data_IF_120122987084
#
_entry.id   IF_120122987084
#
_cell.length_a   1.000
_cell.length_b   1.000
_cell.length_c   1.000
_cell.angle_alpha   90.00
_cell.angle_beta   90.00
_cell.angle_gamma   90.00
#
_symmetry.space_group_name_H-M   'P 1'
#
loop_
_entity.id
_entity.type
_entity.pdbx_description
1 polymer ?
#
# COMPACT_ATOMS: atom_id res chain seq x y z
N UNK A 1 -78.14 48.14 -25.34
CA UNK A 1 -77.03 47.60 -24.68
C UNK A 1 -77.21 48.03 -23.43
N UNK A 2 -77.07 47.63 -22.24
CA UNK A 2 -76.62 48.75 -21.17
C UNK A 2 -75.70 49.01 -20.48
N UNK A 3 -75.34 50.04 -19.80
CA UNK A 3 -73.86 49.82 -19.22
C UNK A 3 -73.41 49.03 -17.75
N UNK A 4 -74.95 48.07 -17.42
CA UNK A 4 -74.57 47.16 -16.57
C UNK A 4 -74.29 46.09 -17.24
N UNK A 5 -74.71 45.41 -18.66
CA UNK A 5 -74.66 44.44 -19.01
C UNK A 5 -73.49 44.31 -19.91
N UNK A 6 -72.62 45.42 -20.07
CA UNK A 6 -71.17 45.86 -20.49
C UNK A 6 -70.27 45.59 -18.99
N UNK A 7 -70.84 45.34 -18.40
CA UNK A 7 -70.10 45.32 -16.78
C UNK A 7 -69.84 43.44 -16.55
N UNK A 8 -70.90 43.22 -17.00
CA UNK A 8 -71.15 41.73 -16.93
C UNK A 8 -70.51 40.89 -17.94
N UNK A 9 -70.88 41.04 -19.57
CA UNK A 9 -70.13 40.56 -20.76
C UNK A 9 -68.90 40.91 -20.45
N UNK A 10 -67.93 41.75 -19.99
CA UNK A 10 -66.66 41.82 -19.55
C UNK A 10 -66.12 40.94 -18.22
N UNK A 11 -66.63 40.53 -17.46
CA UNK A 11 -67.11 39.79 -16.26
C UNK A 11 -65.72 40.82 -15.17
N UNK A 12 -66.35 42.27 -15.28
CA UNK A 12 -66.02 43.10 -14.17
C UNK A 12 -66.85 43.34 -13.78
N UNK A 13 -66.62 44.11 -12.30
CA UNK A 13 -67.22 44.64 -10.85
C UNK A 13 -67.11 46.06 -11.17
N UNK A 14 -68.37 46.81 -10.90
CA UNK A 14 -68.30 48.16 -11.52
C UNK A 14 -67.38 49.01 -10.28
N UNK A 15 -66.79 48.38 -9.31
CA UNK A 15 -65.22 49.17 -8.64
C UNK A 15 -64.20 48.88 -10.18
N UNK A 16 -64.31 48.19 -11.28
CA UNK A 16 -63.15 48.22 -11.82
C UNK A 16 -62.26 49.17 -12.15
N UNK A 17 -60.97 49.62 -12.75
CA UNK A 17 -60.52 50.59 -13.07
C UNK A 17 -60.49 50.63 -14.41
N UNK A 18 -59.36 51.44 -15.13
CA UNK A 18 -59.41 51.67 -17.00
C UNK A 18 -58.22 50.43 -17.00
N UNK A 19 -56.75 50.28 -16.36
CA UNK A 19 -56.49 48.96 -16.63
C UNK A 19 -56.91 48.00 -16.28
N UNK A 20 -58.28 47.07 -15.72
CA UNK A 20 -59.03 46.61 -15.88
C UNK A 20 -59.78 45.79 -16.87
N UNK A 21 -60.17 47.36 -17.23
CA UNK A 21 -61.25 47.52 -18.50
C UNK A 21 -60.43 47.29 -19.76
N UNK A 22 -59.02 47.34 -19.71
CA UNK A 22 -58.07 46.98 -20.77
C UNK A 22 -57.74 45.71 -20.77
N UNK A 23 -57.85 45.35 -19.69
CA UNK A 23 -57.23 43.82 -19.33
C UNK A 23 -58.15 42.78 -19.96
N UNK A 24 -59.12 42.87 -19.29
CA UNK A 24 -60.24 42.11 -19.75
C UNK A 24 -60.95 41.79 -21.39
N UNK A 25 -60.80 43.20 -21.40
CA UNK A 25 -61.31 43.01 -23.11
C UNK A 25 -59.86 42.51 -23.75
N UNK A 26 -58.81 42.40 -23.33
CA UNK A 26 -57.35 42.05 -24.36
C UNK A 26 -57.60 40.77 -24.15
N UNK A 27 -57.89 40.06 -22.64
CA UNK A 27 -57.78 38.60 -22.61
C UNK A 27 -59.09 38.22 -22.74
N UNK A 28 -60.29 38.37 -22.93
CA UNK A 28 -61.61 37.81 -23.67
C UNK A 28 -61.36 37.90 -25.03
N UNK A 29 -60.84 38.86 -25.98
CA UNK A 29 -60.85 39.25 -27.43
C UNK A 29 -59.61 38.29 -27.62
N UNK A 30 -58.68 37.82 -27.19
CA UNK A 30 -57.48 36.86 -27.07
C UNK A 30 -58.73 35.19 -27.05
N UNK A 31 -59.46 35.06 -26.34
CA UNK A 31 -60.21 34.01 -26.11
C UNK A 31 -61.26 33.84 -27.36
N UNK A 32 -62.21 34.93 -27.61
CA UNK A 32 -63.23 34.96 -28.75
C UNK A 32 -62.98 34.83 -29.83
N UNK A 33 -61.59 35.36 -30.16
CA UNK A 33 -61.24 36.00 -31.69
C UNK A 33 -61.21 34.95 -32.61
N UNK A 34 -61.95 35.05 -33.95
CA UNK A 34 -62.45 34.36 -34.71
C UNK A 34 -61.30 33.14 -35.27
N UNK A 35 -60.49 33.88 -35.39
CA UNK A 35 -59.19 33.20 -36.02
C UNK A 35 -58.38 32.14 -34.53
N UNK A 36 -58.72 32.25 -33.75
CA UNK A 36 -58.35 30.83 -32.80
C UNK A 36 -59.62 29.95 -32.88
N UNK A 37 -59.23 28.45 -32.29
CA UNK A 37 -59.35 27.50 -32.07
C UNK A 37 -60.48 27.59 -31.02
N UNK A 38 -62.02 27.83 -31.31
CA UNK A 38 -62.97 27.84 -30.72
C UNK A 38 -63.35 29.45 -30.42
N UNK A 39 -63.38 30.38 -31.35
CA UNK A 39 -63.60 31.99 -31.40
C UNK A 39 -64.86 31.97 -32.08
N UNK A 40 -65.17 32.63 -31.32
CA UNK A 40 -66.83 33.18 -31.81
C UNK A 40 -66.91 34.40 -32.51
N UNK A 41 -67.18 35.05 -33.33
CA UNK A 41 -67.13 36.04 -34.08
C UNK A 41 -68.27 36.84 -33.49
N UNK A 42 -69.72 36.43 -33.13
CA UNK A 42 -70.74 37.24 -32.38
C UNK A 42 -70.34 37.39 -30.96
N UNK A 43 -69.85 36.85 -30.34
CA UNK A 43 -69.45 37.21 -28.99
C UNK A 43 -68.11 38.07 -28.80
N UNK A 44 -67.29 38.08 -29.86
CA UNK A 44 -65.92 39.01 -30.46
C UNK A 44 -66.89 40.35 -30.51
N UNK A 45 -67.84 40.47 -31.39
CA UNK A 45 -68.17 42.26 -31.32
C UNK A 45 -69.20 42.31 -30.59
N UNK A 46 -69.88 41.54 -29.80
CA UNK A 46 -70.74 42.19 -28.86
C UNK A 46 -69.52 42.14 -27.39
N UNK A 47 -68.48 41.69 -27.18
CA UNK A 47 -67.26 41.95 -26.56
C UNK A 47 -66.76 43.53 -26.58
N UNK A 48 -66.55 43.75 -27.86
CA UNK A 48 -66.27 44.75 -28.67
C UNK A 48 -67.22 45.64 -27.90
N UNK A 49 -67.98 46.16 -28.67
CA UNK A 49 -69.31 46.83 -28.42
C UNK A 49 -69.72 46.82 -27.08
N UNK A 50 -69.28 46.62 -25.83
CA UNK A 50 -69.13 46.09 -24.43
C UNK A 50 -67.95 47.17 -23.94
N UNK A 51 -67.06 47.41 -24.27
CA UNK A 51 -65.65 47.93 -24.45
C UNK A 51 -65.78 49.12 -24.56
N UNK A 52 -66.22 49.30 -26.17
CA UNK A 52 -66.21 50.67 -26.55
C UNK A 52 -67.43 51.98 -25.69
N UNK A 53 -68.20 51.23 -25.56
CA UNK A 53 -69.81 51.86 -24.67
C UNK A 53 -69.24 51.86 -23.06
N UNK A 54 -68.03 51.57 -22.35
CA UNK A 54 -67.44 50.83 -20.93
C UNK A 54 -66.62 52.50 -21.20
N UNK A 55 -65.91 52.46 -22.89
CA UNK A 55 -65.08 53.35 -22.83
C UNK A 55 -65.16 55.23 -22.71
N UNK A 56 -66.30 55.08 -23.44
CA UNK A 56 -66.83 56.50 -23.22
C UNK A 56 -68.02 56.69 -22.19
N UNK A 57 -68.26 55.93 -21.37
CA UNK A 57 -68.60 56.13 -20.00
C UNK A 57 -67.93 56.88 -18.99
N UNK A 58 -68.38 57.50 -18.31
CA UNK A 58 -68.08 59.06 -17.75
C UNK A 58 -66.77 58.73 -17.40
N UNK A 59 -67.13 57.72 -16.00
CA UNK A 59 -66.25 57.39 -15.16
C UNK A 59 -64.65 57.01 -16.13
N UNK A 60 -64.77 56.29 -17.13
CA UNK A 60 -63.23 55.89 -17.90
C UNK A 60 -62.64 56.89 -18.88
N UNK A 61 -63.44 57.78 -19.47
CA UNK A 61 -63.66 58.99 -20.13
C UNK A 61 -63.17 60.22 -19.41
N UNK A 62 -63.01 60.33 -18.18
CA UNK A 62 -62.55 61.82 -17.47
C UNK A 62 -61.80 61.50 -17.04
N UNK A 63 -60.72 60.15 -17.04
CA UNK A 63 -59.33 59.86 -16.80
C UNK A 63 -59.52 60.03 -14.72
N UNK A 64 -60.39 60.06 -14.58
CA UNK A 64 -61.13 59.66 -12.91
C UNK A 64 -61.71 58.28 -12.89
N UNK A 65 -61.29 57.48 -13.41
CA UNK A 65 -61.69 56.33 -12.99
C UNK A 65 -60.35 55.55 -11.41
N UNK A 66 -61.40 55.06 -10.36
CA UNK A 66 -60.92 55.39 -9.24
C UNK A 66 -59.88 54.57 -9.74
N UNK A 67 -58.61 54.70 -9.16
CA UNK A 67 -57.38 53.87 -9.24
C UNK A 67 -57.18 53.37 -8.25
N UNK A 68 -57.60 51.84 -8.28
CA UNK A 68 -57.43 50.72 -7.30
C UNK A 68 -56.24 50.54 -7.51
N UNK A 69 -55.46 50.43 -6.45
CA UNK A 69 -54.26 50.05 -6.70
C UNK A 69 -54.34 48.06 -7.06
N UNK A 70 -55.13 47.84 -7.07
CA UNK A 70 -55.60 46.09 -6.78
C UNK A 70 -55.98 45.42 -7.60
N UNK A 71 -55.11 45.29 -8.74
CA UNK A 71 -55.34 44.33 -10.07
C UNK A 71 -55.03 42.61 -9.56
N UNK A 72 -55.62 41.89 -9.17
CA UNK A 72 -55.46 40.53 -8.14
C UNK A 72 -54.48 39.87 -9.38
N UNK A 73 -54.04 40.16 -10.65
CA UNK A 73 -53.02 39.91 -11.59
C UNK A 73 -51.51 40.44 -11.74
N UNK A 74 -51.41 41.39 -11.24
CA UNK A 74 -50.55 42.23 -10.70
C UNK A 74 -49.61 41.52 -9.33
N UNK A 75 -50.85 40.98 -8.49
CA UNK A 75 -49.69 40.69 -7.55
C UNK A 75 -49.73 39.21 -7.61
N UNK A 76 -50.08 38.45 -8.28
CA UNK A 76 -49.18 37.01 -9.26
C UNK A 76 -48.73 37.57 -9.63
N UNK A 77 -48.20 38.04 -11.21
CA UNK A 77 -47.01 38.47 -11.42
C UNK A 77 -45.91 38.86 -10.82
N UNK A 78 -46.45 39.52 -9.76
CA UNK A 78 -45.44 40.19 -8.42
C UNK A 78 -44.70 39.01 -7.25
N UNK A 79 -45.70 38.17 -7.36
CA UNK A 79 -45.43 36.60 -6.22
C UNK A 79 -44.40 35.93 -6.98
N UNK A 80 -44.89 35.59 -8.38
CA UNK A 80 -44.07 34.76 -9.62
C UNK A 80 -42.83 35.25 -9.64
N UNK A 81 -41.98 36.94 -9.63
CA UNK A 81 -41.23 37.39 -9.81
C UNK A 81 -40.30 37.17 -8.33
N UNK A 82 -40.92 37.55 -7.10
CA UNK A 82 -40.39 37.13 -5.79
C UNK A 82 -39.99 35.51 -5.87
N UNK A 83 -40.59 34.77 -6.37
CA UNK A 83 -40.66 33.32 -6.02
C UNK A 83 -38.85 33.18 -6.94
N UNK A 84 -39.18 33.67 -8.91
CA UNK A 84 -38.47 33.48 -9.46
C UNK A 84 -37.27 34.29 -8.70
N UNK A 85 -36.82 35.39 -8.47
CA UNK A 85 -35.73 36.23 -7.66
C UNK A 85 -35.39 35.34 -6.51
N UNK A 86 -36.10 34.56 -5.42
CA UNK A 86 -35.77 33.99 -4.13
C UNK A 86 -34.47 32.57 -4.78
N UNK A 87 -35.50 32.03 -5.86
CA UNK A 87 -35.26 31.04 -6.01
C UNK A 87 -34.01 31.17 -7.54
N UNK A 88 -33.23 31.99 -7.62
CA UNK A 88 -32.08 32.83 -8.32
C UNK A 88 -31.39 32.87 -7.42
N UNK A 89 -31.57 33.17 -6.18
CA UNK A 89 -30.78 33.78 -5.43
C UNK A 89 -30.30 32.51 -4.42
N UNK A 90 -30.99 31.47 -3.84
CA UNK A 90 -31.19 29.92 -3.65
C UNK A 90 -29.96 29.56 -4.34
N UNK A 91 -30.47 29.39 -5.76
CA UNK A 91 -29.46 29.07 -6.34
C UNK A 91 -27.53 29.79 -7.06
N UNK A 92 -28.00 30.92 -6.71
CA UNK A 92 -26.22 31.32 -6.65
C UNK A 92 -25.87 31.45 -5.35
N UNK A 93 -26.80 31.06 -4.06
CA UNK A 93 -26.15 30.78 -3.18
C UNK A 93 -25.47 29.00 -3.25
N UNK A 94 -26.12 28.58 -3.41
CA UNK A 94 -25.90 26.99 -3.71
C UNK A 94 -24.78 26.64 -4.39
N UNK A 95 -24.21 27.55 -5.78
CA UNK A 95 -23.24 27.59 -6.24
C UNK A 95 -22.15 27.92 -5.82
N UNK A 96 -22.13 29.38 -4.98
CA UNK A 96 -20.84 29.80 -4.27
C UNK A 96 -20.76 28.99 -3.42
N UNK A 97 -21.31 28.26 -2.35
CA UNK A 97 -21.60 27.08 -1.22
C UNK A 97 -20.41 26.15 -2.08
N UNK A 98 -21.27 25.51 -3.29
CA UNK A 98 -20.47 24.23 -3.89
C UNK A 98 -18.94 24.75 -4.43
N UNK A 99 -18.35 26.37 -4.78
CA UNK A 99 -17.31 26.47 -5.56
C UNK A 99 -16.76 26.46 -3.88
N UNK A 100 -16.87 27.15 -3.02
CA UNK A 100 -15.83 27.46 -1.64
C UNK A 100 -15.93 25.34 -1.56
N UNK A 101 -16.65 24.82 -1.17
CA UNK A 101 -16.36 23.10 -0.98
C UNK A 101 -15.45 22.51 -2.09
N UNK A 102 -15.27 23.05 -2.97
CA UNK A 102 -13.98 22.49 -4.34
C UNK A 102 -13.03 22.94 -4.09
N UNK A 103 -12.92 24.71 -3.59
CA UNK A 103 -12.05 25.43 -3.28
C UNK A 103 -11.26 24.85 -2.03
N UNK A 104 -11.99 24.67 -0.99
CA UNK A 104 -11.05 24.14 0.50
C UNK A 104 -10.67 22.74 0.05
N UNK A 105 -11.56 21.96 -0.86
CA UNK A 105 -11.48 20.07 -0.60
C UNK A 105 -10.02 20.29 -1.77
N UNK A 106 -9.84 21.41 -2.56
CA UNK A 106 -8.61 21.42 -3.16
C UNK A 106 -7.10 22.10 -2.73
N UNK A 107 -7.44 22.73 -1.63
CA UNK A 107 -6.75 23.13 -0.91
C UNK A 107 -6.44 21.90 0.07
N UNK A 108 -7.40 21.45 0.51
CA UNK A 108 -6.60 20.25 1.70
C UNK A 108 -5.74 19.49 0.59
N UNK A 109 -6.03 18.52 -0.62
CA UNK A 109 -5.43 18.01 -1.63
C UNK A 109 -4.12 18.30 -1.52
N UNK A 110 -3.72 19.64 -1.78
CA UNK A 110 -2.83 20.63 -2.00
C UNK A 110 -1.56 20.51 -0.81
N UNK A 111 -2.46 20.40 0.32
CA UNK A 111 -1.76 20.56 1.66
C UNK A 111 -1.31 19.14 1.97
N UNK A 112 -2.17 18.12 1.71
CA UNK A 112 -1.58 16.52 1.74
C UNK A 112 -0.93 16.06 0.96
N UNK A 113 -0.65 16.53 -0.20
CA UNK A 113 0.49 16.26 -1.22
C UNK A 113 1.65 17.08 -1.20
N UNK A 114 1.60 18.01 -1.00
CA UNK A 114 3.14 18.58 -0.25
C UNK A 114 3.68 18.10 0.91
N UNK A 115 2.40 17.50 2.02
CA UNK A 115 3.18 16.80 3.14
C UNK A 115 3.94 15.66 2.90
N UNK A 116 2.97 14.56 2.01
CA UNK A 116 3.74 13.33 1.52
C UNK A 116 4.91 13.89 0.76
N UNK A 117 5.21 14.97 0.04
CA UNK A 117 6.37 15.13 -0.61
C UNK A 117 7.70 15.59 0.04
N UNK A 118 7.10 16.25 1.61
CA UNK A 118 8.10 16.55 2.52
C UNK A 118 8.26 15.42 3.06
N UNK A 119 7.47 14.30 3.28
CA UNK A 119 7.72 13.19 4.19
C UNK A 119 8.67 11.93 3.44
N UNK A 120 8.26 11.80 1.81
CA UNK A 120 9.29 11.50 0.98
C UNK A 120 10.69 11.84 0.45
N UNK A 121 11.36 12.95 0.58
CA UNK A 121 11.91 13.74 1.12
C UNK A 121 13.18 13.72 1.94
N UNK A 122 12.52 13.74 3.03
CA UNK A 122 13.11 13.18 4.56
C UNK A 122 13.27 12.05 4.69
N UNK A 123 12.67 10.22 3.91
CA UNK A 123 12.68 9.72 3.91
C UNK A 123 14.40 9.28 2.82
N UNK A 124 13.89 9.35 1.88
CA UNK A 124 15.23 9.88 0.87
C UNK A 124 16.53 10.40 1.57
N UNK A 125 16.80 10.86 2.71
CA UNK A 125 17.69 11.44 2.98
C UNK A 125 18.05 11.09 4.63
N UNK A 126 17.32 10.10 4.97
CA UNK A 126 17.70 9.31 5.63
C UNK A 126 18.14 8.09 5.15
N UNK A 127 17.77 7.48 3.75
CA UNK A 127 18.12 6.35 3.10
C UNK A 127 19.67 6.78 2.63
N UNK A 128 19.84 8.09 2.40
CA UNK A 128 20.83 8.42 1.66
C UNK A 128 22.47 8.42 2.81
N UNK A 129 21.68 9.00 4.14
CA UNK A 129 22.61 8.86 5.35
C UNK A 129 23.16 7.89 5.75
N UNK A 130 21.75 6.40 5.90
CA UNK A 130 22.20 5.38 6.41
C UNK A 130 23.46 4.30 5.07
N UNK A 131 23.00 4.71 3.92
CA UNK A 131 23.72 4.43 2.93
C UNK A 131 25.29 4.77 2.86
N UNK A 132 25.85 5.83 3.43
CA UNK A 132 26.80 6.85 3.62
C UNK A 132 27.26 6.46 5.08
N UNK A 133 26.83 5.98 6.00
CA UNK A 133 27.32 5.68 7.00
C UNK A 133 27.49 3.77 6.75
N UNK A 134 26.90 2.98 6.02
CA UNK A 134 27.40 2.07 5.76
C UNK A 134 28.18 1.79 4.86
N UNK A 135 28.96 2.61 3.67
CA UNK A 135 30.10 2.95 3.30
C UNK A 135 31.44 3.15 4.01
N UNK A 136 31.08 4.03 5.06
CA UNK A 136 32.38 5.04 6.19
C UNK A 136 32.46 3.14 6.57
N UNK A 137 31.41 2.87 7.17
CA UNK A 137 31.73 1.69 8.04
C UNK A 137 32.74 0.53 7.80
N UNK A 138 32.28 -0.04 6.01
CA UNK A 138 33.23 -0.89 5.19
C UNK A 138 34.32 -0.27 5.04
N UNK A 139 34.47 1.39 4.97
CA UNK A 139 35.71 1.45 4.73
C UNK A 139 36.58 1.62 5.75
N UNK A 140 36.12 2.14 7.04
CA UNK A 140 36.65 1.34 8.31
C UNK A 140 37.41 0.23 8.54
N UNK A 141 36.84 -0.90 8.22
CA UNK A 141 37.14 -1.91 8.29
C UNK A 141 38.18 -2.29 7.19
N UNK A 142 38.02 -2.21 6.17
CA UNK A 142 38.92 -1.81 4.79
C UNK A 142 40.23 -1.77 5.95
N UNK A 143 40.85 0.00 6.02
CA UNK A 143 41.69 0.73 6.57
C UNK A 143 41.92 -0.66 7.97
N UNK A 144 40.91 -0.90 8.83
CA UNK A 144 41.31 -1.84 9.80
C UNK A 144 41.73 -2.85 9.81
N UNK A 145 41.33 -3.70 8.31
CA UNK A 145 42.13 -5.06 7.83
C UNK A 145 43.65 -4.92 7.24
N UNK A 146 44.15 -3.29 6.42
CA UNK A 146 44.98 -2.92 5.82
C UNK A 146 45.98 -2.45 6.97
N UNK A 147 45.64 -1.76 7.80
CA UNK A 147 46.61 -1.66 9.30
C UNK A 147 46.98 -2.60 9.97
N UNK A 148 45.98 -3.87 10.26
CA UNK A 148 46.11 -5.31 10.71
C UNK A 148 46.89 -6.38 9.80
N UNK A 149 47.24 -6.13 8.55
CA UNK A 149 48.30 -6.56 7.37
C UNK A 149 49.35 -5.97 7.72
N UNK A 150 49.53 -4.95 8.04
CA UNK A 150 50.66 -4.03 7.91
C UNK A 150 51.39 -4.07 9.70
N UNK A 151 50.76 -4.26 10.32
CA UNK A 151 50.73 -3.70 11.86
C UNK A 151 51.53 -5.48 12.48
N UNK A 152 51.09 -6.39 12.34
CA UNK A 152 51.75 -8.02 13.32
C UNK A 152 51.74 -8.81 12.10
N UNK A 153 52.89 -9.92 12.53
CA UNK A 153 53.28 -10.99 12.11
C UNK A 153 52.65 -11.37 11.80
N UNK A 154 51.97 -11.77 10.23
CA UNK A 154 51.22 -12.78 9.78
C UNK A 154 51.39 -14.57 10.11
N UNK A 155 50.93 -14.66 11.40
CA UNK A 155 51.53 -16.09 12.49
C UNK A 155 50.75 -16.97 10.63
N UNK A 156 51.79 -17.45 10.01
CA UNK A 156 51.22 -18.13 8.70
C UNK A 156 50.12 -18.98 9.12
N UNK A 157 49.27 -18.84 8.10
CA UNK A 157 47.74 -20.32 8.04
C UNK A 157 48.45 -21.60 8.32
N UNK A 158 49.92 -21.74 7.82
CA UNK A 158 50.69 -23.08 7.87
C UNK A 158 51.01 -23.21 9.46
N UNK A 159 51.42 -21.96 10.01
CA UNK A 159 52.11 -21.57 11.48
C UNK A 159 51.12 -22.33 12.41
N UNK A 160 49.72 -21.44 12.28
CA UNK A 160 48.80 -21.84 13.02
C UNK A 160 48.33 -22.79 13.17
N UNK A 161 48.32 -23.87 11.44
CA UNK A 161 47.93 -24.99 11.56
C UNK A 161 48.61 -26.31 12.79
N UNK A 162 49.79 -25.58 11.96
CA UNK A 162 51.11 -26.66 12.77
C UNK A 162 50.75 -26.84 14.35
N UNK A 163 50.55 -25.29 14.99
CA UNK A 163 50.46 -25.26 16.41
C UNK A 163 49.34 -25.33 17.05
N UNK A 164 48.13 -25.70 16.15
CA UNK A 164 46.79 -26.50 16.46
C UNK A 164 46.83 -27.65 16.96
N UNK A 165 47.44 -28.73 15.42
CA UNK A 165 48.10 -29.86 15.41
C UNK A 165 49.39 -30.49 16.84
N UNK A 166 49.41 -29.75 17.08
CA UNK A 166 51.15 -30.10 18.19
C UNK A 166 49.96 -29.71 19.42
N UNK A 167 48.89 -28.98 19.36
CA UNK A 167 47.85 -28.84 20.76
C UNK A 167 47.12 -30.04 20.99
N UNK A 168 46.60 -30.52 20.04
CA UNK A 168 46.08 -31.84 19.45
C UNK A 168 46.77 -33.08 19.78
N UNK A 169 47.88 -33.42 19.41
CA UNK A 169 48.52 -34.27 20.18
C UNK A 169 49.66 -34.51 21.30
N UNK A 170 49.40 -33.15 21.99
CA UNK A 170 49.92 -32.78 23.17
C UNK A 170 48.92 -33.21 24.52
N UNK A 171 49.11 -33.09 25.73
CA UNK A 171 48.93 -33.13 26.92
C UNK A 171 48.10 -32.32 27.18
N UNK A 172 47.24 -31.83 26.46
CA UNK A 172 46.29 -30.58 27.13
C UNK A 172 45.19 -30.81 27.06
N UNK A 173 44.12 -30.41 27.62
CA UNK A 173 42.76 -30.29 28.42
C UNK A 173 42.09 -30.36 27.25
N UNK A 174 41.23 -31.42 27.19
CA UNK A 174 39.94 -31.07 26.19
C UNK A 174 39.30 -29.69 25.75
N UNK A 175 39.40 -28.75 26.68
CA UNK A 175 38.71 -27.74 26.30
C UNK A 175 39.57 -26.85 25.12
N UNK A 176 41.19 -27.36 25.53
CA UNK A 176 42.20 -26.66 24.90
C UNK A 176 42.25 -27.02 23.24
N UNK A 177 41.95 -28.73 23.12
CA UNK A 177 42.34 -28.74 22.49
C UNK A 177 40.72 -28.70 21.14
N UNK A 178 39.74 -29.15 21.88
CA UNK A 178 38.63 -28.26 20.97
C UNK A 178 38.46 -26.81 20.48
N UNK A 179 39.60 -25.73 21.44
CA UNK A 179 39.82 -24.84 20.46
C UNK A 179 41.12 -24.70 19.71
N UNK A 180 41.60 -25.79 19.41
CA UNK A 180 42.54 -25.90 18.45
C UNK A 180 42.05 -26.41 17.20
N UNK A 181 40.69 -27.37 17.37
CA UNK A 181 40.17 -27.65 16.31
C UNK A 181 39.04 -26.49 15.56
N UNK A 182 38.59 -25.51 16.23
CA UNK A 182 37.95 -24.60 15.86
C UNK A 182 38.86 -23.66 14.98
N UNK A 183 40.19 -23.27 15.46
CA UNK A 183 40.88 -22.64 14.77
C UNK A 183 41.42 -23.15 13.32
N UNK A 184 41.51 -24.56 13.57
CA UNK A 184 41.98 -25.31 12.14
C UNK A 184 40.79 -25.20 11.32
N UNK A 185 38.87 -25.12 11.95
CA UNK A 185 38.06 -25.04 11.05
C UNK A 185 38.11 -23.43 10.45
N UNK A 186 38.31 -22.26 11.13
CA UNK A 186 38.57 -21.25 10.87
C UNK A 186 38.96 -21.12 9.92
N UNK A 187 40.55 -21.56 9.63
CA UNK A 187 41.41 -21.57 8.60
C UNK A 187 40.59 -21.99 7.20
N UNK A 188 39.75 -22.84 6.81
CA UNK A 188 38.31 -22.87 5.64
C UNK A 188 39.74 -23.71 4.63
N UNK A 189 40.68 -24.54 5.13
CA UNK A 189 41.88 -24.83 3.89
C UNK A 189 41.75 -26.32 4.75
N UNK A 190 41.74 -27.27 3.35
CA UNK A 190 41.83 -28.81 3.34
C UNK A 190 42.70 -29.25 3.97
N UNK A 191 44.53 -28.66 3.28
CA UNK A 191 45.62 -28.74 4.25
C UNK A 191 45.70 -28.54 5.53
N UNK A 192 44.73 -28.21 6.18
CA UNK A 192 44.57 -29.06 7.66
C UNK A 192 44.28 -30.63 8.17
N UNK A 193 44.01 -31.41 7.30
CA UNK A 193 44.02 -32.67 7.57
C UNK A 193 44.63 -33.10 8.25
N UNK A 194 46.11 -33.25 7.75
CA UNK A 194 47.32 -33.98 8.66
C UNK A 194 46.99 -33.50 10.34
N UNK A 195 46.67 -32.99 10.64
CA UNK A 195 46.58 -31.60 12.41
C UNK A 195 45.38 -32.32 12.57
N UNK A 196 43.89 -32.32 11.94
CA UNK A 196 43.08 -33.13 12.71
C UNK A 196 42.96 -34.01 12.95
N UNK A 197 43.52 -35.15 12.10
CA UNK A 197 43.74 -36.22 11.98
C UNK A 197 44.38 -36.69 13.21
N UNK A 198 45.37 -35.96 13.84
CA UNK A 198 46.09 -36.10 15.41
C UNK A 198 44.78 -36.39 16.02
N UNK A 199 43.82 -35.74 16.26
CA UNK A 199 42.16 -35.74 16.87
C UNK A 199 41.55 -36.93 16.75
N UNK A 200 41.63 -37.89 15.69
CA UNK A 200 41.20 -39.03 16.01
C UNK A 200 41.44 -39.69 16.80
N UNK A 201 42.86 -40.25 17.26
CA UNK A 201 42.85 -41.30 18.39
C UNK A 201 43.57 -40.98 19.52
N UNK A 202 42.71 -39.67 19.94
CA UNK A 202 42.54 -38.84 21.68
C UNK A 202 41.39 -39.60 22.73
N UNK A 203 42.04 -39.99 23.71
CA UNK A 203 41.44 -40.59 25.14
C UNK A 203 39.78 -40.05 25.33
N UNK A 204 39.32 -38.68 24.73
CA UNK A 204 38.16 -38.36 24.89
C UNK A 204 37.54 -38.67 23.30
N UNK A 205 35.95 -38.85 23.81
CA UNK A 205 34.81 -39.03 22.40
C UNK A 205 35.20 -37.85 22.03
N UNK A 206 34.79 -36.68 22.68
CA UNK A 206 34.40 -35.39 22.26
C UNK A 206 35.11 -34.92 21.61
N UNK A 207 37.07 -35.05 21.90
CA UNK A 207 37.54 -34.18 20.78
C UNK A 207 37.75 -34.92 19.51
N UNK A 208 37.39 -36.63 19.61
CA UNK A 208 37.62 -37.01 18.31
C UNK A 208 36.29 -36.89 17.38
N UNK A 209 35.35 -36.91 18.14
CA UNK A 209 34.02 -36.33 17.64
C UNK A 209 34.04 -35.10 16.67
N UNK A 210 34.35 -33.96 17.70
CA UNK A 210 34.86 -33.27 16.76
C UNK A 210 35.89 -32.93 15.93
N UNK A 211 36.83 -33.41 16.05
CA UNK A 211 38.15 -33.62 14.77
C UNK A 211 37.49 -34.06 13.60
N UNK A 212 36.25 -35.32 13.67
CA UNK A 212 35.80 -36.12 12.51
C UNK A 212 34.74 -35.27 11.99
N UNK A 213 33.90 -34.29 12.95
CA UNK A 213 32.59 -33.59 12.09
C UNK A 213 33.43 -32.05 11.60
N UNK A 214 34.65 -31.63 12.10
CA UNK A 214 35.80 -31.04 11.02
C UNK A 214 35.86 -31.17 9.76
N UNK A 215 36.37 -32.39 9.60
CA UNK A 215 36.66 -33.13 8.50
C UNK A 215 35.36 -32.82 7.22
N UNK A 216 33.86 -33.20 7.72
CA UNK A 216 32.69 -32.97 7.46
C UNK A 216 32.85 -31.82 7.01
N UNK A 217 32.61 -30.97 7.95
CA UNK A 217 32.51 -29.13 7.93
C UNK A 217 33.53 -29.06 6.56
N UNK A 218 34.77 -29.23 6.60
CA UNK A 218 36.07 -28.85 5.36
C UNK A 218 35.51 -29.98 4.29
N UNK A 219 34.60 -30.25 4.21
CA UNK A 219 34.38 -31.53 2.79
C UNK A 219 36.24 -32.14 2.21
N UNK A 220 36.85 -32.71 3.41
CA UNK A 220 37.80 -33.69 3.17
C UNK A 220 38.01 -35.24 2.89
N UNK A 221 37.70 -35.45 1.72
CA UNK A 221 37.38 -36.61 0.94
C UNK A 221 38.61 -37.94 1.50
N UNK A 222 39.83 -37.03 1.63
CA UNK A 222 40.66 -38.11 1.96
C UNK A 222 40.77 -38.99 3.50
N UNK A 223 40.09 -38.54 4.03
CA UNK A 223 39.60 -38.78 5.35
C UNK A 223 38.83 -40.17 5.34
N UNK A 224 38.69 -40.95 4.58
CA UNK A 224 37.55 -41.92 4.16
C UNK A 224 37.94 -43.48 4.79
N UNK A 225 39.47 -43.88 4.45
CA UNK A 225 39.95 -45.37 5.16
C UNK A 225 40.09 -44.93 6.71
N UNK A 226 40.21 -43.70 7.51
CA UNK A 226 39.96 -43.52 8.96
C UNK A 226 38.99 -43.74 9.64
N UNK A 227 37.71 -42.60 8.82
CA UNK A 227 36.66 -42.26 9.23
C UNK A 227 35.60 -44.40 8.97
N UNK A 228 35.92 -44.80 7.91
CA UNK A 228 35.96 -46.37 8.21
C UNK A 228 36.43 -46.91 9.23
N UNK A 229 37.82 -47.19 9.43
CA UNK A 229 38.25 -47.35 10.61
C UNK A 229 38.03 -47.45 12.13
N UNK A 230 37.08 -45.96 12.00
CA UNK A 230 36.35 -45.50 13.29
C UNK A 230 34.65 -46.02 13.54
N UNK A 231 34.15 -45.77 12.26
CA UNK A 231 32.91 -46.42 12.15
C UNK A 231 33.12 -47.67 12.51
N UNK A 232 33.75 -49.06 12.32
CA UNK A 232 34.19 -50.32 12.74
C UNK A 232 34.43 -50.53 14.06
N UNK A 233 35.76 -50.07 14.84
CA UNK A 233 36.03 -49.66 16.23
C UNK A 233 35.40 -49.11 16.94
N UNK A 234 34.91 -47.50 16.65
CA UNK A 234 35.24 -46.39 17.88
C UNK A 234 33.54 -46.69 18.24
N UNK A 235 32.91 -45.79 19.60
CA UNK A 235 32.70 -45.90 20.50
C UNK A 235 31.08 -45.41 19.27
N UNK A 236 29.88 -45.74 20.42
CA UNK A 236 28.19 -45.47 19.39
C UNK A 236 28.85 -43.85 19.07
N UNK A 237 29.17 -42.86 20.57
CA UNK A 237 29.55 -41.53 20.15
C UNK A 237 29.88 -41.15 18.64
N UNK A 238 31.23 -41.85 18.72
CA UNK A 238 32.38 -41.95 17.72
C UNK A 238 31.81 -42.19 16.22
N UNK A 239 30.99 -43.33 16.29
CA UNK A 239 30.39 -43.76 14.76
C UNK A 239 29.20 -43.42 14.14
N UNK A 240 28.15 -42.56 15.70
CA UNK A 240 27.41 -40.84 15.41
C UNK A 240 28.45 -39.84 14.70
N UNK A 241 29.15 -39.20 15.04
CA UNK A 241 30.22 -38.09 14.37
C UNK A 241 30.55 -38.78 13.36
N UNK A 242 31.06 -40.09 12.83
CA UNK A 242 31.06 -40.43 11.56
C UNK A 242 30.24 -40.17 10.42
N UNK A 243 28.93 -40.66 10.99
CA UNK A 243 27.54 -40.53 10.12
C UNK A 243 26.98 -39.13 9.70
N UNK A 244 27.44 -38.16 10.83
CA UNK A 244 26.74 -36.81 10.87
C UNK A 244 27.96 -35.73 9.90
N UNK A 245 29.31 -36.60 9.98
CA UNK A 245 30.43 -35.94 9.13
C UNK A 245 30.01 -36.43 7.69
N UNK A 246 29.80 -37.23 7.47
CA UNK A 246 29.43 -38.22 5.70
C UNK A 246 28.09 -37.43 5.54
N UNK A 247 26.94 -37.20 6.18
CA UNK A 247 25.56 -35.95 6.20
C UNK A 247 26.09 -34.54 5.87
N UNK A 248 27.08 -34.10 6.08
CA UNK A 248 27.62 -32.70 5.68
C UNK A 248 28.25 -32.62 4.40
N UNK A 249 28.98 -33.36 4.19
CA UNK A 249 29.45 -34.23 2.65
C UNK A 249 28.54 -33.73 1.22
N UNK A 250 28.96 -32.55 0.89
CA UNK A 250 28.07 -32.45 -0.73
C UNK A 250 27.45 -33.58 -1.33
N UNK A 251 28.92 -34.18 -1.54
CA UNK A 251 28.74 -35.81 -2.36
C UNK A 251 28.85 -36.64 -1.03
N UNK A 252 28.38 -37.66 -0.70
CA UNK A 252 28.25 -38.37 0.25
C UNK A 252 28.80 -40.38 -0.50
N UNK A 253 28.79 -39.55 -1.63
CA UNK A 253 29.01 -41.18 -2.36
C UNK A 253 30.39 -41.87 -2.26
N UNK A 254 31.50 -40.93 -2.24
CA UNK A 254 32.93 -41.59 -1.52
C UNK A 254 32.98 -42.43 -0.40
N UNK A 255 31.42 -41.85 0.68
CA UNK A 255 31.85 -43.26 1.77
C UNK A 255 30.44 -43.94 1.80
N UNK A 256 30.03 -44.17 0.50
CA UNK A 256 29.04 -45.53 0.34
C UNK A 256 29.67 -47.44 1.45
N UNK A 257 30.57 -47.10 1.53
CA UNK A 257 30.95 -48.28 2.24
C UNK A 257 30.94 -47.88 3.83
N UNK A 258 31.12 -46.49 4.39
CA UNK A 258 30.76 -46.15 5.69
C UNK A 258 28.95 -45.91 6.09
N UNK A 259 28.12 -45.97 5.22
CA UNK A 259 27.12 -46.18 5.00
C UNK A 259 26.60 -47.17 5.52
N UNK A 260 26.67 -47.81 4.43
CA UNK A 260 26.57 -49.39 4.43
C UNK A 260 26.86 -50.22 5.62
N UNK A 261 28.18 -50.14 6.15
CA UNK A 261 27.87 -50.20 7.69
C UNK A 261 27.17 -49.88 8.53
N UNK A 262 26.91 -48.25 8.39
CA UNK A 262 25.94 -47.93 9.08
C UNK A 262 24.55 -48.53 9.76
N UNK A 263 24.12 -49.12 8.00
CA UNK A 263 22.66 -49.42 7.82
C UNK A 263 22.76 -51.22 9.34
N UNK A 264 23.78 -51.70 9.46
CA UNK A 264 24.31 -53.08 10.39
C UNK A 264 24.60 -52.43 11.80
N UNK A 265 24.45 -51.28 11.83
CA UNK A 265 25.12 -50.85 13.59
C UNK A 265 24.08 -51.34 14.39
N UNK A 266 24.73 -51.72 15.94
CA UNK A 266 23.93 -52.11 16.82
C UNK A 266 22.74 -51.01 17.40
N UNK A 267 23.15 -50.06 17.33
CA UNK A 267 21.98 -48.54 17.76
C UNK A 267 21.63 -48.26 16.33
N UNK A 268 19.92 -48.65 16.59
CA UNK A 268 18.84 -48.22 15.53
C UNK A 268 19.11 -46.77 15.45
N UNK A 269 18.84 -45.75 16.09
CA UNK A 269 19.18 -44.24 15.25
C UNK A 269 20.37 -44.46 14.45
N UNK A 270 21.59 -44.88 14.33
CA UNK A 270 22.56 -45.12 13.55
C UNK A 270 22.12 -45.92 11.80
N UNK A 271 21.19 -46.59 12.17
CA UNK A 271 20.92 -47.44 11.22
C UNK A 271 19.81 -46.53 10.29
N UNK A 272 19.00 -46.09 11.31
CA UNK A 272 17.73 -45.13 10.65
C UNK A 272 18.56 -43.83 9.66
N UNK A 273 19.63 -42.99 10.09
CA UNK A 273 20.53 -42.11 9.73
C UNK A 273 21.12 -42.22 8.50
N UNK A 274 21.72 -43.93 8.47
CA UNK A 274 22.42 -44.54 7.13
C UNK A 274 21.33 -44.72 6.23
N UNK A 275 19.99 -45.10 6.57
CA UNK A 275 19.15 -45.17 5.63
C UNK A 275 18.33 -44.22 4.55
N UNK A 276 18.64 -42.65 5.68
CA UNK A 276 18.67 -41.54 5.35
C UNK A 276 19.65 -40.67 4.26
N UNK A 277 20.96 -41.45 4.93
CA UNK A 277 22.18 -41.24 3.86
C UNK A 277 22.05 -42.04 2.53
N UNK A 278 21.96 -43.24 2.39
CA UNK A 278 21.90 -43.86 1.47
C UNK A 278 20.37 -43.49 0.25
N UNK A 279 19.31 -42.97 0.52
CA UNK A 279 18.83 -42.22 -0.20
C UNK A 279 19.71 -41.29 -1.45
N UNK A 280 20.35 -40.40 -0.74
CA UNK A 280 21.35 -39.42 -1.05
C UNK A 280 22.61 -39.87 -1.77
N UNK A 281 22.71 -41.11 -2.79
CA UNK A 281 24.25 -41.14 -3.23
C UNK A 281 23.25 -42.32 -4.24
#
# INVERSE_FOLDING_TARGET
MTVNDCFRILELPRTAGLDDLKFAYRTMAKKYHPDRKGGDSRKFTRLHEAYELLLDYGPFKSGYALKTNYSPFRETERKEWEERKKKEEEDAAHRAAEEIRRRTADARKRREAEESRRRAAEDRKKREAERNRRRAAEERIKQAAEEARHSGHQSDPVHQARLAGEILQGKKSDREKLKAIDNLISLKRKSVYPYLKNGFYNSSDKVTAASIRAVGALQIVQAGPELSSLMCSGSTAIRRAVLDAVASFRNPRPFSSIIEMGLNDRDKNLRAQSELLRSRI
#
